data_IF_660022384343
#
_entry.id   IF_660022384343
#
_cell.length_a   1.000
_cell.length_b   1.000
_cell.length_c   1.000
_cell.angle_alpha   90.00
_cell.angle_beta   90.00
_cell.angle_gamma   90.00
#
_symmetry.space_group_name_H-M   'P 1'
#
loop_
_entity.id
_entity.type
_entity.pdbx_description
1 polymer ?
#
# COMPACT_ATOMS: atom_id res chain seq x y z
N UNK A 1 -28.35 73.54 -15.46
CA UNK A 1 -29.46 72.71 -14.86
C UNK A 1 -28.78 71.44 -15.36
N UNK A 2 -28.20 70.17 -14.82
CA UNK A 2 -27.83 68.84 -15.27
C UNK A 2 -29.10 67.91 -14.55
N UNK A 3 -29.42 67.22 -15.49
CA UNK A 3 -30.63 66.29 -14.71
C UNK A 3 -29.76 65.45 -13.28
N UNK A 4 -29.94 65.12 -12.33
CA UNK A 4 -29.77 63.65 -11.19
C UNK A 4 -30.40 62.90 -12.04
N UNK A 5 -30.29 61.71 -12.08
CA UNK A 5 -31.38 60.70 -11.82
C UNK A 5 -30.50 59.64 -10.67
N UNK A 6 -31.21 59.26 -9.58
CA UNK A 6 -31.71 58.86 -8.70
C UNK A 6 -31.25 57.40 -8.47
N UNK A 7 -29.95 57.00 -8.73
CA UNK A 7 -29.78 55.34 -8.46
C UNK A 7 -30.24 54.61 -7.06
N UNK A 8 -31.51 53.29 -7.79
CA UNK A 8 -32.14 52.70 -6.51
C UNK A 8 -31.54 51.71 -6.57
N UNK A 9 -31.04 51.78 -5.24
CA UNK A 9 -29.62 50.56 -4.46
C UNK A 9 -30.83 49.29 -4.46
N UNK A 10 -30.98 48.06 -5.39
CA UNK A 10 -32.37 47.09 -4.76
C UNK A 10 -31.30 45.81 -3.72
N UNK A 11 -31.89 46.12 -2.49
CA UNK A 11 -30.84 45.23 -1.52
C UNK A 11 -31.84 44.08 -1.85
N UNK A 12 -31.25 42.88 -2.18
CA UNK A 12 -32.21 41.86 -2.39
C UNK A 12 -31.00 40.76 -0.44
N UNK A 13 -32.55 40.73 0.04
CA UNK A 13 -31.68 39.91 1.43
C UNK A 13 -31.89 38.31 0.94
N UNK A 14 -31.12 38.03 0.86
CA UNK A 14 -30.10 36.55 0.57
C UNK A 14 -31.18 36.05 2.03
N UNK A 15 -31.84 35.59 2.73
CA UNK A 15 -32.07 34.45 3.55
C UNK A 15 -31.00 33.17 3.22
N UNK A 16 -30.36 33.04 4.24
CA UNK A 16 -29.36 32.16 4.41
C UNK A 16 -29.88 30.63 5.19
N UNK A 17 -31.10 29.66 4.47
CA UNK A 17 -30.91 28.98 5.05
C UNK A 17 -29.77 27.93 5.00
N UNK A 18 -29.26 28.37 6.41
CA UNK A 18 -28.61 26.94 6.65
C UNK A 18 -29.01 25.75 7.36
N UNK A 19 -29.22 24.86 6.57
CA UNK A 19 -29.31 23.35 6.10
C UNK A 19 -27.75 22.77 7.40
N UNK A 20 -28.58 22.93 8.95
CA UNK A 20 -27.98 22.03 10.04
C UNK A 20 -28.18 21.01 9.08
N UNK A 21 -27.37 20.09 8.07
CA UNK A 21 -26.44 18.90 8.61
C UNK A 21 -26.11 18.62 9.94
N UNK A 22 -26.69 18.12 10.89
CA UNK A 22 -26.25 17.11 11.76
C UNK A 22 -25.34 16.17 11.50
N UNK A 23 -23.95 16.34 11.31
CA UNK A 23 -22.98 15.80 11.36
C UNK A 23 -22.89 15.10 12.47
N UNK A 24 -23.46 13.26 12.11
CA UNK A 24 -23.34 12.84 12.49
C UNK A 24 -21.95 12.33 12.89
N UNK A 25 -21.04 11.83 14.14
CA UNK A 25 -20.25 11.34 14.68
C UNK A 25 -19.67 10.41 13.34
N UNK A 26 -18.47 10.94 13.18
CA UNK A 26 -17.83 9.71 12.30
C UNK A 26 -17.74 8.29 12.98
N UNK A 27 -18.70 7.46 12.53
CA UNK A 27 -18.31 6.40 13.29
C UNK A 27 -17.22 5.80 12.52
N UNK A 28 -16.79 5.38 13.85
CA UNK A 28 -15.20 4.26 14.02
C UNK A 28 -15.70 2.99 13.66
N UNK A 29 -15.39 2.29 12.05
CA UNK A 29 -15.16 1.12 11.99
C UNK A 29 -14.21 0.53 11.92
N UNK A 30 -14.09 -0.63 12.55
CA UNK A 30 -13.06 -1.61 12.80
C UNK A 30 -13.42 -2.71 12.02
N UNK A 31 -11.93 -3.73 10.72
CA UNK A 31 -11.96 -4.53 10.26
C UNK A 31 -10.84 -5.59 10.89
N UNK A 32 -11.21 -7.05 10.95
CA UNK A 32 -9.63 -7.98 10.82
C UNK A 32 -8.74 -7.89 9.56
N UNK A 33 -7.98 -7.54 9.83
CA UNK A 33 -6.92 -7.27 8.46
C UNK A 33 -5.77 -8.68 8.53
N UNK A 34 -5.96 -9.60 7.95
CA UNK A 34 -5.49 -11.17 7.94
C UNK A 34 -4.14 -10.83 6.99
N UNK A 35 -3.31 -11.30 7.48
CA UNK A 35 -2.25 -11.71 6.97
C UNK A 35 -2.27 -13.05 6.16
N UNK A 36 -1.99 -13.25 4.79
CA UNK A 36 -2.07 -14.25 4.22
C UNK A 36 -0.79 -14.73 3.70
N UNK A 37 -0.53 -15.84 3.66
CA UNK A 37 0.94 -16.08 3.03
C UNK A 37 0.90 -17.77 2.04
N UNK A 38 2.01 -17.72 1.38
CA UNK A 38 1.55 -18.07 0.08
C UNK A 38 2.22 -19.72 0.49
N UNK A 39 1.77 -20.49 -0.13
CA UNK A 39 3.03 -22.13 0.11
C UNK A 39 3.51 -22.10 -0.92
N UNK A 40 4.62 -22.74 -0.28
CA UNK A 40 5.92 -22.51 -1.34
C UNK A 40 5.73 -23.07 -2.89
N UNK A 41 5.60 -22.79 -4.30
CA UNK A 41 5.81 -23.94 -5.70
C UNK A 41 6.95 -23.98 -5.39
N UNK A 42 8.05 -24.65 -5.82
CA UNK A 42 9.18 -25.22 -6.26
C UNK A 42 9.45 -24.50 -7.81
N UNK A 43 10.03 -23.54 -7.51
CA UNK A 43 10.28 -22.80 -8.94
C UNK A 43 11.90 -22.95 -9.62
N UNK A 44 11.89 -23.72 -10.71
CA UNK A 44 13.37 -24.40 -11.04
C UNK A 44 14.03 -23.22 -11.61
N UNK A 45 15.06 -23.40 -11.91
CA UNK A 45 16.00 -22.37 -12.22
C UNK A 45 15.50 -21.49 -13.89
N UNK A 46 15.85 -20.47 -13.95
CA UNK A 46 16.43 -19.03 -15.05
C UNK A 46 14.80 -18.86 -15.98
N UNK A 47 13.89 -17.66 -15.79
CA UNK A 47 12.97 -17.40 -16.91
C UNK A 47 13.92 -15.88 -16.73
N UNK A 48 13.74 -15.10 -17.71
CA UNK A 48 13.48 -13.61 -17.73
C UNK A 48 12.60 -12.76 -16.88
N UNK A 49 12.12 -13.21 -16.22
CA UNK A 49 10.98 -12.51 -15.51
C UNK A 49 11.73 -11.84 -14.16
N UNK A 50 11.60 -10.12 -13.67
CA UNK A 50 11.74 -9.51 -12.49
C UNK A 50 11.17 -10.55 -11.43
N UNK A 51 11.47 -10.90 -10.39
CA UNK A 51 11.08 -11.97 -9.05
C UNK A 51 11.16 -11.32 -8.04
N UNK A 52 9.72 -9.91 -8.41
CA UNK A 52 9.49 -9.38 -6.93
C UNK A 52 7.86 -10.04 -7.00
N UNK A 53 8.00 -10.88 -5.68
CA UNK A 53 7.30 -11.83 -5.45
C UNK A 53 6.54 -11.80 -4.10
N UNK A 54 5.14 -11.37 -3.85
CA UNK A 54 4.78 -11.17 -2.90
C UNK A 54 4.34 -12.25 -1.96
N UNK A 55 4.85 -12.80 -0.76
CA UNK A 55 4.60 -13.91 -0.27
C UNK A 55 3.45 -13.87 0.81
N UNK A 56 3.33 -13.10 0.93
CA UNK A 56 2.07 -12.35 2.21
C UNK A 56 1.78 -10.92 1.43
N UNK A 57 0.32 -11.07 1.32
CA UNK A 57 -0.72 -10.34 1.42
C UNK A 57 -2.02 -9.95 2.25
N UNK A 58 -2.09 -8.68 2.35
CA UNK A 58 -3.16 -7.82 3.63
C UNK A 58 -4.14 -8.20 2.79
N UNK A 59 -5.28 -8.99 3.34
CA UNK A 59 -6.53 -8.95 2.79
C UNK A 59 -7.55 -8.52 4.02
N UNK A 60 -8.56 -8.28 3.49
CA UNK A 60 -9.65 -7.34 4.59
C UNK A 60 -11.30 -8.29 3.60
N UNK A 61 -12.59 -8.56 4.38
CA UNK A 61 -13.48 -8.94 3.69
C UNK A 61 -14.50 -7.55 3.55
N UNK A 62 -15.40 -7.68 2.45
CA UNK A 62 -16.47 -7.00 2.37
C UNK A 62 -17.36 -7.37 1.63
N UNK A 63 -18.46 -6.70 1.76
CA UNK A 63 -19.78 -6.96 0.89
C UNK A 63 -19.53 -6.19 0.31
N UNK A 64 -20.35 -6.76 -0.79
CA UNK A 64 -20.41 -5.39 -3.17
C UNK A 64 -21.68 -6.03 -3.40
N UNK A 65 -22.13 -5.07 -3.55
CA UNK A 65 -23.70 -5.60 -4.60
C UNK A 65 -24.77 -5.59 -3.43
N UNK A 66 -26.14 -5.96 -4.55
CA UNK A 66 -27.62 -6.14 -4.18
C UNK A 66 -27.92 -7.21 -4.71
N UNK A 67 -28.48 -7.98 -4.31
CA UNK A 67 -28.04 -8.38 -2.74
C UNK A 67 -26.66 -8.39 -2.88
N UNK A 68 -25.93 -8.57 -1.14
CA UNK A 68 -24.31 -8.40 -0.70
C UNK A 68 -23.94 -9.75 -1.18
N UNK A 69 -22.50 -9.62 -2.34
CA UNK A 69 -21.87 -10.39 -2.09
C UNK A 69 -20.72 -10.02 -1.36
N UNK A 70 -19.60 -11.17 -0.61
CA UNK A 70 -18.95 -11.28 0.05
C UNK A 70 -17.81 -11.51 -1.36
N UNK A 71 -16.88 -10.64 -0.74
CA UNK A 71 -15.41 -10.11 -1.53
C UNK A 71 -14.52 -10.44 -0.72
N UNK A 72 -12.94 -10.88 -0.95
CA UNK A 72 -11.76 -10.44 -0.29
C UNK A 72 -10.80 -9.54 -0.74
N UNK A 73 -10.66 -8.76 -0.66
CA UNK A 73 -10.03 -7.39 -1.22
C UNK A 73 -8.34 -7.59 -0.53
N UNK A 74 -7.15 -7.33 -1.29
CA UNK A 74 -5.80 -6.82 -1.18
C UNK A 74 -6.07 -5.53 -1.01
N UNK A 75 -5.28 -4.96 0.61
CA UNK A 75 -5.01 -3.72 1.02
C UNK A 75 -4.01 -2.95 0.55
N UNK A 76 -4.04 -1.97 -0.34
CA UNK A 76 -2.59 -1.23 -1.51
C UNK A 76 -3.02 0.21 -0.73
N UNK A 77 -2.24 0.81 -0.32
CA UNK A 77 -1.86 2.41 -0.08
C UNK A 77 -1.52 3.09 -1.17
N UNK A 78 -0.97 2.02 -2.59
CA UNK A 78 -0.20 2.37 -3.52
C UNK A 78 -0.93 2.48 -4.41
N UNK A 79 -2.29 1.79 -4.57
CA UNK A 79 -3.49 2.28 -5.44
C UNK A 79 -4.17 3.09 -5.61
N UNK A 80 -4.62 3.35 -6.73
CA UNK A 80 -5.82 4.34 -6.86
C UNK A 80 -7.25 3.50 -6.97
N UNK A 81 -7.45 2.63 -8.12
CA UNK A 81 -8.45 2.10 -8.57
C UNK A 81 -8.72 0.86 -7.49
N UNK A 82 -9.45 0.51 -6.82
CA UNK A 82 -10.69 -0.35 -5.99
C UNK A 82 -11.00 -1.55 -7.57
N UNK A 83 -10.69 -2.67 -7.37
CA UNK A 83 -11.34 -3.57 -8.84
C UNK A 83 -11.14 -4.66 -7.96
N UNK A 84 -12.02 -5.84 -8.81
CA UNK A 84 -12.68 -7.25 -8.42
C UNK A 84 -12.40 -8.15 -9.86
N UNK A 85 -12.63 -9.16 -9.84
CA UNK A 85 -12.93 -9.93 -11.10
C UNK A 85 -14.09 -10.57 -10.99
N UNK A 86 -14.49 -9.89 -12.24
CA UNK A 86 -15.65 -9.60 -12.59
C UNK A 86 -16.07 -11.58 -13.66
N UNK A 87 -14.82 -11.74 -14.31
CA UNK A 87 -15.07 -12.76 -15.45
C UNK A 87 -14.14 -13.99 -14.49
N UNK A 88 -15.30 -15.17 -14.69
CA UNK A 88 -14.56 -16.36 -13.83
C UNK A 88 -13.96 -17.40 -15.32
N UNK A 89 -12.68 -17.49 -14.47
CA UNK A 89 -11.15 -17.64 -15.05
C UNK A 89 -11.04 -19.23 -14.13
N UNK A 90 -10.35 -20.46 -15.10
CA UNK A 90 -10.07 -21.27 -14.65
C UNK A 90 -8.94 -21.84 -13.44
N UNK A 91 -7.98 -20.60 -12.90
CA UNK A 91 -7.52 -20.53 -12.11
C UNK A 91 -7.81 -19.41 -11.33
N UNK A 92 -9.24 -18.45 -10.81
CA UNK A 92 -9.91 -17.57 -10.00
C UNK A 92 -10.64 -18.73 -8.94
N UNK A 93 -10.52 -18.73 -7.61
CA UNK A 93 -11.56 -19.01 -6.54
C UNK A 93 -12.86 -18.39 -6.21
N UNK A 94 -12.51 -17.28 -6.53
CA UNK A 94 -13.84 -16.15 -5.97
C UNK A 94 -13.51 -14.97 -7.14
N UNK A 95 -14.60 -14.69 -7.57
CA UNK A 95 -15.23 -13.65 -8.07
C UNK A 95 -16.09 -13.01 -8.01
N UNK A 96 -16.67 -11.85 -8.14
CA UNK A 96 -17.54 -10.85 -8.19
C UNK A 96 -18.66 -11.08 -9.01
N UNK A 97 -19.71 -11.28 -9.27
CA UNK A 97 -21.00 -11.70 -9.67
C UNK A 97 -21.52 -10.41 -10.56
N UNK A 98 -21.14 -9.80 -11.71
CA UNK A 98 -21.73 -8.76 -11.58
C UNK A 98 -23.16 -8.57 -11.94
N UNK A 99 -23.79 -9.87 -12.73
CA UNK A 99 -25.04 -10.57 -12.93
C UNK A 99 -25.85 -10.71 -11.83
N UNK A 100 -25.84 -11.03 -11.26
CA UNK A 100 -26.39 -11.55 -9.99
C UNK A 100 -26.66 -9.98 -9.07
N UNK A 101 -26.16 -8.85 -9.06
CA UNK A 101 -26.15 -7.66 -8.64
C UNK A 101 -27.17 -6.42 -9.73
N UNK A 102 -28.50 -5.95 -8.40
CA UNK A 102 -29.11 -4.95 -9.36
C UNK A 102 -28.97 -3.99 -8.85
N UNK A 103 -27.71 -3.04 -8.28
CA UNK A 103 -27.08 -2.80 -7.83
C UNK A 103 -25.64 -2.05 -9.08
N UNK A 104 -25.50 -2.68 -9.39
CA UNK A 104 -24.45 -2.62 -10.82
C UNK A 104 -25.02 -1.65 -12.03
N UNK A 105 -23.96 -0.91 -12.34
CA UNK A 105 -23.91 -0.02 -13.52
C UNK A 105 -22.60 0.19 -14.00
N UNK A 106 -22.50 -0.39 -15.21
CA UNK A 106 -21.49 0.11 -15.67
C UNK A 106 -21.18 1.22 -16.58
N UNK A 107 -19.61 1.90 -16.66
CA UNK A 107 -19.45 3.25 -16.93
C UNK A 107 -19.32 3.53 -18.43
N UNK A 108 -20.32 4.18 -18.69
CA UNK A 108 -20.10 4.70 -20.29
C UNK A 108 -18.53 5.60 -20.85
N UNK A 109 -18.29 5.63 -21.82
CA UNK A 109 -16.71 5.90 -22.07
C UNK A 109 -17.31 7.77 -22.22
N UNK A 110 -18.52 7.84 -22.39
CA UNK A 110 -18.90 9.51 -22.32
C UNK A 110 -19.38 10.17 -20.90
N UNK A 111 -19.17 9.54 -19.68
CA UNK A 111 -19.17 9.71 -18.20
C UNK A 111 -18.53 10.51 -17.68
N UNK A 112 -18.83 11.49 -17.35
CA UNK A 112 -17.32 12.08 -16.42
C UNK A 112 -16.40 11.34 -15.64
N UNK A 113 -16.97 10.74 -14.93
CA UNK A 113 -15.81 9.48 -14.81
C UNK A 113 -14.57 9.56 -15.26
N UNK A 114 -15.12 8.87 -16.66
CA UNK A 114 -14.01 8.36 -17.56
C UNK A 114 -13.30 9.42 -17.91
N UNK A 115 -14.08 10.70 -18.34
CA UNK A 115 -12.78 11.97 -18.44
C UNK A 115 -12.32 12.25 -18.01
N UNK A 116 -12.55 12.56 -16.61
CA UNK A 116 -12.15 13.63 -15.53
C UNK A 116 -11.19 12.71 -14.39
N UNK A 117 -11.86 11.59 -13.66
CA UNK A 117 -11.61 11.55 -12.50
C UNK A 117 -10.24 10.41 -12.93
N UNK A 118 -10.04 9.81 -14.19
CA UNK A 118 -9.08 8.59 -14.52
C UNK A 118 -7.81 9.21 -15.03
N UNK A 119 -8.08 10.78 -14.53
CA UNK A 119 -6.68 11.49 -15.12
C UNK A 119 -5.10 11.14 -14.25
N UNK A 120 -5.13 10.84 -13.54
CA UNK A 120 -4.74 10.46 -12.47
C UNK A 120 -3.53 8.66 -12.83
N UNK A 121 -4.59 8.21 -13.61
CA UNK A 121 -4.18 7.06 -14.18
C UNK A 121 -2.70 6.98 -14.78
N UNK A 122 -1.80 6.16 -14.40
CA UNK A 122 -0.78 6.13 -15.32
C UNK A 122 -0.75 5.61 -16.80
N UNK A 123 -1.82 4.90 -17.13
CA UNK A 123 -2.28 4.02 -18.08
C UNK A 123 -3.32 4.98 -18.68
N UNK A 124 -3.62 5.60 -19.45
CA UNK A 124 -4.95 6.20 -19.83
C UNK A 124 -5.75 5.33 -20.27
N UNK A 125 -7.20 5.79 -19.78
CA UNK A 125 -8.55 4.85 -20.19
C UNK A 125 -8.88 4.83 -21.76
N UNK A 126 -9.41 3.89 -22.04
CA UNK A 126 -9.64 3.88 -23.34
C UNK A 126 -11.32 3.23 -23.67
N UNK A 127 -11.57 3.53 -25.11
CA UNK A 127 -13.44 2.87 -25.12
C UNK A 127 -13.24 1.60 -25.85
N UNK A 128 -13.93 0.23 -24.82
CA UNK A 128 -14.15 -0.93 -25.56
C UNK A 128 -15.08 -0.53 -26.66
N UNK A 129 -15.22 -1.76 -27.34
CA UNK A 129 -16.04 -1.72 -28.80
C UNK A 129 -17.60 -1.69 -28.04
N UNK A 130 -17.97 -1.43 -26.67
CA UNK A 130 -19.05 -1.35 -26.18
C UNK A 130 -19.60 -0.09 -25.54
N UNK A 131 -18.64 0.82 -26.01
CA UNK A 131 -18.31 2.41 -25.34
C UNK A 131 -18.37 2.17 -24.06
N UNK A 132 -17.72 1.14 -23.05
CA UNK A 132 -17.65 1.30 -22.04
C UNK A 132 -16.31 1.69 -21.72
N UNK A 133 -15.91 2.17 -20.54
CA UNK A 133 -14.42 2.97 -20.05
C UNK A 133 -13.91 1.47 -19.75
N UNK A 134 -12.66 1.65 -20.48
CA UNK A 134 -11.83 0.00 -20.29
C UNK A 134 -11.10 0.98 -19.43
N UNK A 135 -10.13 0.39 -18.77
CA UNK A 135 -9.19 1.16 -17.67
C UNK A 135 -8.31 -0.47 -17.63
N UNK A 136 -6.86 0.01 -17.85
CA UNK A 136 -5.54 -1.26 -17.83
C UNK A 136 -4.72 -0.52 -16.45
N UNK A 137 -4.42 -1.22 -15.15
CA UNK A 137 -3.72 -0.79 -14.46
C UNK A 137 -2.23 -2.10 -14.93
N UNK A 138 -1.23 -1.36 -14.40
CA UNK A 138 -0.27 -2.10 -14.18
C UNK A 138 1.19 -1.57 -13.18
N UNK A 139 0.94 -2.45 -12.31
CA UNK A 139 1.67 -2.79 -10.99
C UNK A 139 3.19 -2.89 -10.77
N UNK A 140 4.02 -2.46 -10.30
CA UNK A 140 5.44 -2.32 -9.73
C UNK A 140 6.20 -3.64 -9.88
N UNK A 141 5.26 -4.65 -9.33
CA UNK A 141 5.66 -6.04 -9.87
C UNK A 141 5.60 -6.53 -11.24
N UNK A 142 5.26 -5.67 -12.29
CA UNK A 142 4.87 -6.02 -13.45
C UNK A 142 3.80 -6.86 -13.87
N UNK A 143 2.98 -7.18 -12.85
CA UNK A 143 1.60 -7.50 -13.46
C UNK A 143 0.59 -6.46 -13.85
N UNK A 144 0.13 -6.65 -14.38
CA UNK A 144 -0.83 -5.68 -15.17
C UNK A 144 -2.47 -6.51 -14.67
N UNK A 145 -3.51 -5.91 -14.87
CA UNK A 145 -4.76 -6.13 -14.73
C UNK A 145 -5.99 -5.29 -15.94
N UNK A 146 -7.02 -5.30 -16.52
CA UNK A 146 -7.78 -4.95 -17.41
C UNK A 146 -9.36 -5.64 -17.51
N UNK A 147 -10.40 -4.57 -17.31
CA UNK A 147 -11.34 -4.31 -17.69
C UNK A 147 -12.22 -2.83 -17.75
N UNK A 148 -13.31 -3.57 -17.51
CA UNK A 148 -14.29 -2.00 -17.50
C UNK A 148 -14.64 -1.49 -16.26
N UNK A 149 -14.70 -0.16 -15.89
CA UNK A 149 -15.23 0.34 -14.92
C UNK A 149 -16.22 0.27 -15.21
N UNK A 150 -17.00 0.72 -13.59
CA UNK A 150 -18.51 0.20 -13.00
C UNK A 150 -18.95 0.68 -11.91
N UNK A 151 -19.81 1.17 -11.45
CA UNK A 151 -20.22 1.44 -10.14
C UNK A 151 -20.74 0.24 -9.30
N UNK A 152 -20.55 0.27 -8.11
CA UNK A 152 -21.88 -0.76 -7.56
C UNK A 152 -21.80 0.01 -5.90
N UNK A 153 -22.74 -0.94 -5.05
CA UNK A 153 -23.05 -0.68 -4.15
C UNK A 153 -21.74 -1.54 -2.69
N UNK A 154 -21.10 -0.92 -2.07
CA UNK A 154 -19.83 -1.33 -1.13
C UNK A 154 -20.62 -1.08 0.28
N UNK A 155 -20.84 -2.42 0.79
CA UNK A 155 -21.00 -2.43 2.12
C UNK A 155 -19.26 -2.32 2.78
N UNK A 156 -19.68 -1.64 4.49
CA UNK A 156 -18.89 -1.09 5.06
C UNK A 156 -19.51 -1.32 6.43
N UNK A 157 -19.42 -2.26 7.27
CA UNK A 157 -19.95 -2.56 7.99
C UNK A 157 -21.72 -3.24 8.41
N UNK A 158 -22.39 -2.01 8.94
CA UNK A 158 -24.09 -1.79 9.00
C UNK A 158 -24.32 -0.42 7.71
N UNK A 159 -23.43 -0.09 7.32
CA UNK A 159 -23.60 1.16 6.28
C UNK A 159 -23.15 0.69 5.03
N UNK A 160 -23.96 1.18 3.99
CA UNK A 160 -23.54 0.49 2.49
C UNK A 160 -23.09 2.00 1.91
N UNK A 161 -22.12 1.95 0.59
CA UNK A 161 -22.39 3.23 -0.22
C UNK A 161 -22.52 2.62 -1.45
N UNK A 162 -23.51 3.26 -1.59
CA UNK A 162 -24.02 3.07 -3.46
C UNK A 162 -23.43 4.25 -4.36
N UNK A 163 -22.97 3.53 -5.80
CA UNK A 163 -22.42 4.41 -6.35
C UNK A 163 -20.88 4.35 -6.94
N UNK A 164 -20.20 3.72 -5.92
CA UNK A 164 -18.80 3.77 -6.02
C UNK A 164 -18.35 2.82 -6.51
N UNK A 165 -17.44 4.03 -7.47
CA UNK A 165 -16.63 3.53 -8.60
C UNK A 165 -15.92 2.38 -8.91
N UNK A 166 -15.40 1.38 -9.23
CA UNK A 166 -14.57 0.32 -9.20
C UNK A 166 -14.25 -0.38 -10.78
N UNK A 167 -13.10 -1.17 -11.12
CA UNK A 167 -12.43 -1.82 -11.71
C UNK A 167 -13.22 -2.97 -11.87
N UNK A 168 -14.02 -3.34 -12.55
CA UNK A 168 -14.71 -4.58 -13.22
C UNK A 168 -13.64 -5.20 -13.76
N UNK A 169 -12.64 -6.10 -13.21
CA UNK A 169 -11.48 -7.16 -14.49
C UNK A 169 -12.29 -8.27 -15.34
N UNK A 170 -11.76 -8.00 -16.26
CA UNK A 170 -11.91 -9.15 -17.34
C UNK A 170 -10.71 -10.15 -17.29
N UNK A 171 -9.39 -9.62 -17.36
CA UNK A 171 -7.75 -10.30 -17.59
C UNK A 171 -6.94 -9.46 -16.97
N UNK A 172 -5.85 -10.59 -16.66
CA UNK A 172 -4.84 -9.98 -16.45
C UNK A 172 -3.39 -10.57 -16.32
N UNK A 173 -2.31 -10.18 -16.39
CA UNK A 173 -0.94 -10.87 -16.62
C UNK A 173 -0.69 -10.59 -15.03
N UNK A 174 -0.19 -12.01 -14.28
CA UNK A 174 0.28 -12.05 -13.23
C UNK A 174 1.56 -12.64 -13.08
N UNK A 175 2.32 -12.30 -12.05
CA UNK A 175 3.81 -13.00 -11.96
C UNK A 175 3.65 -13.75 -10.72
N UNK A 176 2.60 -13.92 -10.16
CA UNK A 176 2.07 -14.84 -8.98
C UNK A 176 0.28 -15.56 -9.50
N UNK A 177 -0.01 -15.91 -10.33
CA UNK A 177 -0.75 -16.77 -10.68
C UNK A 177 -1.50 -16.96 -9.26
N UNK A 178 -1.32 -18.20 -8.94
CA UNK A 178 -1.83 -18.93 -7.39
C UNK A 178 -2.55 -17.50 -6.38
N UNK A 179 -1.74 -16.65 -6.32
CA UNK A 179 -2.35 -15.41 -5.71
C UNK A 179 -3.29 -14.47 -5.81
N UNK A 180 -3.37 -14.52 -6.91
CA UNK A 180 -4.37 -13.97 -7.64
C UNK A 180 -5.97 -14.31 -7.31
N UNK A 181 -5.51 -15.77 -7.67
CA UNK A 181 -6.64 -16.65 -7.28
C UNK A 181 -7.76 -17.25 -6.18
N UNK A 182 -6.94 -16.73 -4.87
CA UNK A 182 -7.52 -16.79 -3.63
C UNK A 182 -7.81 -15.17 -2.99
N UNK A 183 -7.66 -14.25 -4.14
CA UNK A 183 -8.60 -12.68 -3.89
C UNK A 183 -9.46 -13.13 -4.43
N UNK A 184 -10.22 -11.88 -4.50
CA UNK A 184 -11.47 -11.42 -4.98
C UNK A 184 -11.14 -10.34 -6.30
N UNK A 185 -10.24 -9.60 -5.43
CA UNK A 185 -9.42 -8.21 -6.49
C UNK A 185 -8.36 -7.48 -5.11
N UNK A 186 -8.49 -6.32 -5.06
CA UNK A 186 -7.56 -4.85 -4.95
C UNK A 186 -8.80 -4.20 -4.63
N UNK A 187 -7.97 -3.50 -2.97
CA UNK A 187 -8.83 -1.99 -2.71
C UNK A 187 -7.39 -1.11 -3.01
N UNK A 188 -7.78 0.11 -3.60
CA UNK A 188 -6.84 0.71 -3.58
C UNK A 188 -7.18 1.99 -2.73
N UNK A 189 -6.00 2.89 -1.48
CA UNK A 189 -6.23 2.82 -0.78
C UNK A 189 -5.52 4.51 -1.00
N UNK A 190 -5.32 4.94 -1.73
CA UNK A 190 -4.39 5.87 -2.11
C UNK A 190 -4.86 7.24 -2.03
N UNK A 191 -4.48 8.52 -2.52
CA UNK A 191 -5.47 9.47 -2.11
C UNK A 191 -5.52 9.78 -3.93
N UNK A 192 -6.11 9.26 -4.75
CA UNK A 192 -6.51 9.65 -5.76
C UNK A 192 -7.77 9.56 -5.93
N UNK A 193 -8.63 10.53 -6.62
CA UNK A 193 -9.74 10.34 -7.03
C UNK A 193 -10.79 9.10 -6.80
N UNK A 194 -10.45 7.70 -7.19
CA UNK A 194 -11.43 6.52 -7.65
C UNK A 194 -10.73 5.85 -6.50
N UNK A 195 -9.94 5.99 -5.29
CA UNK A 195 -9.36 5.43 -4.75
C UNK A 195 -10.93 5.15 -3.46
N UNK A 196 -10.68 4.53 -2.61
CA UNK A 196 -11.82 3.68 -1.61
C UNK A 196 -12.11 4.65 -0.35
N UNK A 197 -10.76 5.30 0.22
CA UNK A 197 -10.78 6.55 0.64
C UNK A 197 -11.49 7.87 0.64
N UNK A 198 -11.29 8.10 -0.74
CA UNK A 198 -11.65 9.12 -1.19
C UNK A 198 -13.21 8.85 -1.62
N UNK A 199 -13.55 7.81 -2.49
CA UNK A 199 -14.78 7.25 -2.43
C UNK A 199 -16.20 7.47 -1.61
N UNK A 200 -15.61 7.34 -0.58
CA UNK A 200 -15.80 6.40 1.53
C UNK A 200 -16.15 7.90 2.09
N UNK A 201 -15.20 8.95 1.46
CA UNK A 201 -15.16 10.25 2.29
C UNK A 201 -14.53 10.25 3.61
N UNK A 202 -13.38 9.09 3.51
CA UNK A 202 -13.03 8.86 5.07
C UNK A 202 -11.78 9.87 5.19
N UNK A 203 -12.11 10.91 5.97
CA UNK A 203 -10.82 11.48 6.61
C UNK A 203 -9.67 11.42 7.30
N UNK A 204 -9.42 9.95 7.80
CA UNK A 204 -8.58 9.17 8.31
C UNK A 204 -8.78 7.84 8.40
N UNK A 205 -7.54 6.85 8.28
CA UNK A 205 -7.60 5.39 8.31
C UNK A 205 -6.23 5.13 9.26
N UNK A 206 -6.32 3.91 9.42
CA UNK A 206 -5.09 3.17 10.20
C UNK A 206 -5.36 1.62 9.86
N UNK A 207 -3.79 1.38 10.06
CA UNK A 207 -3.96 -0.23 10.21
C UNK A 207 -2.55 -0.51 11.29
N UNK A 208 -2.56 -2.09 11.52
CA UNK A 208 -1.63 -2.72 12.52
C UNK A 208 -1.46 -4.05 11.51
N UNK A 209 -0.10 -3.97 11.37
CA UNK A 209 -0.10 -5.58 10.84
C UNK A 209 0.52 -6.42 11.73
N UNK A 210 0.06 -7.82 12.20
CA UNK A 210 0.55 -7.97 12.93
C UNK A 210 1.58 -9.22 12.26
N UNK A 211 3.02 -9.43 13.26
CA UNK A 211 4.21 -9.77 13.26
C UNK A 211 4.36 -10.96 13.08
N UNK A 212 2.98 -11.80 13.46
CA UNK A 212 2.69 -13.55 13.48
C UNK A 212 1.59 -14.08 12.84
N UNK A 213 1.36 -15.12 12.84
CA UNK A 213 -0.17 -15.74 12.39
C UNK A 213 -1.32 -15.61 13.21
N UNK A 214 -1.64 -14.40 13.13
CA UNK A 214 -3.11 -13.54 13.77
C UNK A 214 -3.53 -12.64 12.89
N UNK A 215 -4.57 -12.21 13.07
CA UNK A 215 -5.58 -10.91 12.53
C UNK A 215 -4.66 -9.64 12.93
N UNK A 216 -4.12 -9.09 12.20
CA UNK A 216 -4.08 -7.04 12.52
C UNK A 216 -5.46 -6.16 12.35
N UNK A 217 -5.35 -5.40 12.36
CA UNK A 217 -6.84 -4.04 12.34
C UNK A 217 -6.85 -3.15 10.99
N UNK A 218 -7.49 -2.96 10.42
CA UNK A 218 -7.98 -1.93 9.88
C UNK A 218 -9.09 -1.54 10.44
N UNK A 219 -8.56 0.11 10.53
CA UNK A 219 -9.73 0.97 11.32
C UNK A 219 -10.38 1.98 10.32
N UNK A 220 -11.49 2.50 10.29
CA UNK A 220 -11.81 3.89 9.19
C UNK A 220 -12.41 4.73 10.84
N UNK A 221 -11.36 5.59 10.97
CA UNK A 221 -11.94 6.71 11.50
C UNK A 221 -11.07 7.23 12.60
N UNK A 222 -11.27 7.62 13.94
CA UNK A 222 -10.24 8.26 15.06
C UNK A 222 -9.65 6.55 15.98
N UNK A 223 -8.35 6.86 15.83
CA UNK A 223 -7.55 5.71 16.50
C UNK A 223 -7.66 6.82 18.25
N UNK A 224 -8.88 6.45 18.88
CA UNK A 224 -8.05 7.35 20.38
C UNK A 224 -8.24 5.78 21.29
N UNK A 225 -7.32 5.59 21.43
CA UNK A 225 -6.91 4.32 22.80
C UNK A 225 -6.15 4.52 23.56
N UNK A 226 -6.17 4.76 24.68
CA UNK A 226 -5.50 4.69 26.01
C UNK A 226 -4.61 4.15 26.56
N UNK A 227 -4.41 2.57 25.90
CA UNK A 227 -3.28 1.93 25.65
C UNK A 227 -2.42 1.93 24.41
N UNK A 228 -2.64 3.00 23.24
CA UNK A 228 -1.47 3.61 22.14
C UNK A 228 -1.17 4.31 22.65
N UNK A 229 0.33 4.16 22.11
CA UNK A 229 1.18 5.79 22.53
C UNK A 229 1.06 6.60 21.63
N UNK A 230 0.97 7.85 21.76
CA UNK A 230 0.89 9.22 21.02
C UNK A 230 1.63 8.37 20.11
N UNK A 231 1.15 9.35 18.91
CA UNK A 231 1.78 8.87 17.37
C UNK A 231 2.78 9.73 17.34
N UNK A 232 4.08 9.48 16.09
CA UNK A 232 4.67 10.81 15.69
C UNK A 232 4.09 10.72 14.36
N UNK A 233 4.20 12.05 13.88
CA UNK A 233 3.68 12.45 12.72
C UNK A 233 4.52 13.10 11.70
N UNK A 234 4.62 12.21 10.58
CA UNK A 234 5.34 13.27 9.38
C UNK A 234 4.64 13.67 8.49
N UNK A 235 4.72 14.70 7.91
CA UNK A 235 4.01 15.30 6.84
C UNK A 235 4.16 15.01 5.27
N UNK A 236 2.97 14.75 4.57
CA UNK A 236 2.99 14.29 3.39
C UNK A 236 3.58 15.32 2.43
N UNK A 237 4.88 14.78 1.51
CA UNK A 237 4.58 15.90 0.68
C UNK A 237 3.96 15.91 -0.54
N UNK A 238 4.04 16.92 -1.08
CA UNK A 238 3.15 17.74 -2.17
C UNK A 238 3.52 17.85 -3.62
N UNK A 239 3.87 17.27 -4.52
CA UNK A 239 4.27 18.15 -5.54
C UNK A 239 3.21 17.81 -6.66
N UNK A 240 3.11 19.67 -6.38
CA UNK A 240 1.62 19.99 -7.69
C UNK A 240 2.06 19.80 -9.18
N UNK A 241 3.31 19.63 -9.91
CA UNK A 241 3.91 19.80 -10.73
C UNK A 241 3.83 18.40 -11.53
N UNK A 242 3.12 18.23 -12.24
CA UNK A 242 3.26 16.72 -12.67
C UNK A 242 4.59 16.41 -13.45
N UNK A 243 5.18 15.29 -12.72
CA UNK A 243 6.92 14.97 -12.85
C UNK A 243 6.44 13.14 -13.34
N UNK A 244 7.53 12.71 -14.16
CA UNK A 244 6.95 11.75 -15.33
C UNK A 244 7.63 10.11 -13.84
N UNK A 245 8.24 10.68 -12.80
CA UNK A 245 8.36 9.50 -11.97
C UNK A 245 7.79 9.84 -10.85
N UNK A 246 7.15 11.23 -10.57
CA UNK A 246 6.48 11.33 -9.33
C UNK A 246 4.88 10.39 -9.23
N UNK A 247 4.51 9.76 -8.53
CA UNK A 247 2.95 9.69 -8.42
C UNK A 247 2.56 10.78 -7.31
N UNK A 248 1.25 11.36 -7.67
CA UNK A 248 0.92 12.79 -6.78
C UNK A 248 0.01 11.94 -5.80
N UNK A 249 -0.68 11.26 -6.13
CA UNK A 249 -1.70 10.42 -5.47
C UNK A 249 -1.15 9.81 -4.55
N UNK A 250 0.43 9.01 -4.78
CA UNK A 250 1.09 8.43 -3.34
C UNK A 250 0.90 9.20 -1.73
N UNK A 251 0.82 8.34 -1.18
CA UNK A 251 1.52 8.70 0.45
C UNK A 251 3.21 8.83 0.84
N UNK A 252 3.45 9.95 0.10
CA UNK A 252 4.31 9.82 -0.18
C UNK A 252 4.97 11.42 1.55
N UNK A 253 6.69 10.57 1.63
CA UNK A 253 6.87 11.03 2.89
C UNK A 253 8.61 11.48 3.06
N UNK A 254 9.04 12.34 3.63
CA UNK A 254 10.20 12.92 3.31
C UNK A 254 11.12 11.85 4.06
N UNK A 255 11.76 11.57 3.57
CA UNK A 255 12.84 10.56 4.53
C UNK A 255 14.07 11.78 4.45
N UNK A 256 15.00 11.51 5.65
CA UNK A 256 15.79 12.53 6.21
C UNK A 256 16.97 11.64 6.32
N UNK A 257 17.12 10.24 6.15
CA UNK A 257 18.01 9.49 6.43
C UNK A 257 18.06 7.98 7.32
N UNK A 258 19.43 7.30 7.48
CA UNK A 258 18.68 6.21 7.91
C UNK A 258 20.17 5.81 8.80
N UNK A 259 19.58 5.36 9.95
CA UNK A 259 20.54 4.78 10.90
C UNK A 259 20.51 3.29 10.96
N UNK A 260 21.63 2.88 11.72
CA UNK A 260 22.01 1.27 11.96
C UNK A 260 22.92 1.58 13.43
N UNK A 261 21.90 0.95 14.33
CA UNK A 261 22.30 1.24 16.14
C UNK A 261 22.17 2.80 16.12
N UNK A 262 23.30 3.11 17.15
CA UNK A 262 24.16 4.31 17.09
C UNK A 262 24.10 5.45 16.08
N UNK A 263 24.55 4.63 14.63
CA UNK A 263 25.23 4.95 13.44
C UNK A 263 24.36 5.96 12.45
N UNK A 264 24.14 7.00 12.61
CA UNK A 264 23.76 7.64 10.93
C UNK A 264 24.44 7.55 10.08
N UNK A 265 23.96 7.08 8.46
CA UNK A 265 24.86 6.70 7.17
C UNK A 265 25.37 8.11 6.89
N UNK A 266 26.35 8.10 6.46
CA UNK A 266 26.71 9.80 5.74
C UNK A 266 26.73 9.81 4.67
N UNK A 267 24.66 10.18 3.98
CA UNK A 267 24.64 10.48 2.65
C UNK A 267 23.97 11.93 2.59
N UNK A 268 24.57 13.04 1.87
CA UNK A 268 24.00 13.96 1.60
C UNK A 268 22.38 14.21 1.17
N UNK A 269 22.11 15.22 1.79
CA UNK A 269 20.48 15.03 2.24
C UNK A 269 19.82 15.05 0.48
N UNK A 270 20.78 15.40 -0.16
CA UNK A 270 20.14 15.49 -1.48
C UNK A 270 19.50 14.31 -2.60
N UNK A 271 20.16 13.58 -1.73
CA UNK A 271 19.93 11.58 -2.55
C UNK A 271 18.12 11.04 -1.59
N UNK A 272 17.84 11.80 -0.79
CA UNK A 272 16.55 11.71 -0.19
C UNK A 272 15.42 12.84 -0.73
N UNK A 273 15.77 13.24 -1.61
CA UNK A 273 15.01 14.32 -2.30
C UNK A 273 14.61 14.19 -3.78
N UNK A 274 13.02 13.93 -3.98
CA UNK A 274 12.90 13.81 -5.48
C UNK A 274 13.51 15.01 -6.57
N UNK A 275 14.36 14.37 -7.21
CA UNK A 275 14.78 15.02 -8.65
C UNK A 275 13.73 15.93 -9.44
N UNK A 276 14.28 16.31 -10.11
CA UNK A 276 13.79 17.42 -11.33
C UNK A 276 12.49 16.82 -12.17
N UNK A 277 12.86 14.80 -12.22
CA UNK A 277 12.29 14.48 -12.86
C UNK A 277 11.05 13.80 -11.63
N UNK A 278 11.37 13.86 -10.90
CA UNK A 278 10.52 13.13 -9.27
C UNK A 278 10.86 11.97 -9.24
N UNK A 279 12.29 11.50 -9.62
CA UNK A 279 13.05 10.41 -9.10
C UNK A 279 13.25 10.62 -7.67
N UNK A 280 13.32 9.10 -7.13
CA UNK A 280 13.17 9.26 -5.66
C UNK A 280 12.29 10.01 -4.52
N UNK A 281 10.93 9.57 -4.95
CA UNK A 281 10.01 9.97 -4.23
C UNK A 281 10.02 8.53 -3.23
N UNK A 282 9.74 9.05 -1.71
CA UNK A 282 9.32 7.76 -1.21
C UNK A 282 8.01 7.49 -0.75
N UNK A 283 7.86 6.17 -1.07
CA UNK A 283 5.96 5.99 -0.75
C UNK A 283 5.95 5.07 0.01
N UNK A 284 4.64 5.51 1.18
CA UNK A 284 4.37 4.18 1.98
C UNK A 284 3.82 3.18 0.98
N UNK A 285 3.98 1.92 1.11
CA UNK A 285 3.17 1.30 0.52
C UNK A 285 3.09 0.31 1.50
N UNK A 286 1.36 -0.48 1.25
CA UNK A 286 0.89 -1.49 2.06
C UNK A 286 0.77 -2.61 1.06
N UNK A 287 0.76 -2.66 -0.20
CA UNK A 287 0.83 -3.63 -1.74
C UNK A 287 2.11 -4.20 -1.36
N UNK A 288 3.60 -3.54 -1.37
CA UNK A 288 4.96 -3.66 -1.55
C UNK A 288 5.16 -4.48 -0.50
N UNK A 289 5.99 -6.08 -0.31
CA UNK A 289 6.27 -6.93 0.82
C UNK A 289 7.37 -6.04 1.51
N UNK A 290 8.67 -5.87 0.73
CA UNK A 290 9.70 -5.58 1.19
C UNK A 290 9.77 -3.86 1.09
N UNK A 291 10.61 -3.18 2.19
CA UNK A 291 11.45 -1.81 1.32
C UNK A 291 12.08 -1.82 0.21
N UNK A 292 12.55 -1.22 -0.57
CA UNK A 292 13.41 -0.98 -1.55
C UNK A 292 13.63 0.66 -1.56
N UNK A 293 15.75 0.85 -1.79
CA UNK A 293 15.98 2.06 -1.53
C UNK A 293 16.76 2.19 -2.95
N UNK A 294 17.30 3.56 -3.38
CA UNK A 294 17.79 3.81 -4.18
C UNK A 294 19.04 3.10 -3.99
N UNK A 295 20.10 2.78 -5.19
CA UNK A 295 20.67 2.25 -5.23
C UNK A 295 22.06 3.13 -4.59
N UNK A 296 22.17 3.85 -4.38
CA UNK A 296 23.39 4.98 -3.56
C UNK A 296 23.20 4.56 -1.83
N UNK A 297 21.88 4.80 -1.67
CA UNK A 297 20.95 4.33 -0.14
C UNK A 297 21.39 2.86 0.47
N UNK A 298 20.87 1.89 -0.56
CA UNK A 298 20.79 0.78 -0.72
C UNK A 298 22.56 0.27 -0.25
N UNK A 299 23.35 0.74 -0.95
CA UNK A 299 24.49 0.32 -0.90
C UNK A 299 25.23 0.87 0.47
N UNK A 300 25.06 1.98 0.56
CA UNK A 300 25.20 2.51 2.34
C UNK A 300 25.00 1.90 3.12
N UNK A 301 23.84 1.63 3.34
CA UNK A 301 22.80 0.64 4.09
C UNK A 301 23.64 -0.93 4.07
N UNK A 302 23.82 -1.19 3.22
CA UNK A 302 23.93 -2.80 3.24
C UNK A 302 25.46 -2.90 4.11
N UNK A 303 26.43 -1.90 3.51
CA UNK A 303 27.73 -1.75 3.81
C UNK A 303 28.16 -1.85 5.60
N UNK A 304 27.11 -0.55 5.21
CA UNK A 304 27.44 -0.63 7.30
C UNK A 304 26.90 -1.92 7.96
N UNK A 305 25.56 -2.54 7.12
CA UNK A 305 24.67 -3.80 8.18
C UNK A 305 25.76 -4.76 8.12
N UNK A 306 26.47 -5.11 6.75
CA UNK A 306 27.65 -6.07 6.84
C UNK A 306 28.65 -5.81 7.73
N UNK A 307 28.89 -4.47 8.21
CA UNK A 307 30.24 -4.16 9.32
C UNK A 307 30.20 -4.32 10.50
N UNK A 308 28.91 -4.20 11.07
CA UNK A 308 28.18 -4.25 12.35
C UNK A 308 27.82 -5.78 12.34
N UNK A 309 27.32 -6.51 11.45
CA UNK A 309 27.15 -8.07 11.28
C UNK A 309 28.16 -9.19 11.41
N UNK A 310 29.31 -8.87 10.43
CA UNK A 310 30.38 -9.88 10.50
C UNK A 310 30.89 -10.82 11.55
N UNK A 311 30.79 -9.86 13.02
CA UNK A 311 31.13 -10.95 13.76
C UNK A 311 30.33 -12.03 14.26
N UNK A 312 28.99 -11.65 14.05
CA UNK A 312 27.81 -13.23 14.47
C UNK A 312 26.91 -13.31 13.26
N UNK A 313 27.56 -13.00 11.74
CA UNK A 313 26.94 -14.06 10.52
C UNK A 313 27.93 -14.22 9.77
N UNK A 314 27.94 -15.10 9.07
CA UNK A 314 28.45 -15.22 7.98
C UNK A 314 27.57 -15.11 6.71
N UNK A 315 28.48 -14.28 5.35
CA UNK A 315 27.34 -14.04 4.45
C UNK A 315 27.67 -14.95 3.46
N UNK A 316 26.69 -14.97 2.48
CA UNK A 316 26.21 -16.06 1.34
C UNK A 316 27.27 -15.78 0.71
N UNK A 317 28.58 -16.76 0.65
CA UNK A 317 29.44 -16.53 -0.57
C UNK A 317 28.87 -17.11 -2.13
N UNK A 318 28.15 -16.15 -2.82
CA UNK A 318 27.20 -16.64 -4.16
C UNK A 318 26.88 -15.31 -4.68
N UNK A 319 27.83 -14.39 -5.70
CA UNK A 319 27.29 -13.20 -5.94
C UNK A 319 26.29 -13.33 -6.88
N UNK A 320 25.75 -14.14 -7.67
CA UNK A 320 24.80 -14.78 -8.62
C UNK A 320 23.23 -14.39 -7.98
N UNK A 321 23.37 -15.02 -6.51
CA UNK A 321 22.18 -14.75 -5.28
C UNK A 321 21.46 -13.82 -5.52
N UNK A 322 20.66 -13.41 -5.77
CA UNK A 322 19.42 -12.00 -5.29
C UNK A 322 18.40 -12.31 -5.16
N UNK A 323 17.97 -12.56 -3.78
CA UNK A 323 16.71 -12.89 -3.47
C UNK A 323 15.75 -12.10 -3.91
N UNK A 324 14.66 -12.63 -4.44
CA UNK A 324 13.37 -11.37 -5.10
C UNK A 324 14.19 -10.72 -6.46
N UNK A 325 15.24 -10.68 -7.03
CA UNK A 325 15.53 -9.68 -7.65
C UNK A 325 15.99 -8.40 -7.85
N UNK A 326 16.30 -8.33 -5.86
CA UNK A 326 16.68 -6.74 -5.32
C UNK A 326 17.43 -6.80 -4.06
N UNK A 327 17.42 -7.98 -3.37
CA UNK A 327 17.99 -7.96 -2.41
C UNK A 327 19.30 -9.29 -2.36
N UNK A 328 20.26 -8.48 -2.49
CA UNK A 328 21.77 -9.16 -2.58
C UNK A 328 22.53 -9.48 -1.56
N UNK A 329 22.08 -9.05 -0.64
CA UNK A 329 22.77 -9.57 0.77
C UNK A 329 22.10 -10.74 1.71
N UNK A 330 22.61 -11.71 1.43
CA UNK A 330 22.25 -13.04 2.25
C UNK A 330 23.00 -13.79 3.32
N UNK A 331 22.57 -14.24 4.69
CA UNK A 331 23.76 -15.16 5.29
C UNK A 331 23.25 -16.21 5.43
N UNK A 332 24.16 -17.53 5.57
CA UNK A 332 24.05 -18.63 6.07
C UNK A 332 23.97 -18.80 7.62
N UNK A 333 22.75 -19.56 7.63
CA UNK A 333 22.54 -19.58 9.47
C UNK A 333 22.64 -20.70 9.65
N UNK A 334 23.45 -21.63 10.96
CA UNK A 334 22.93 -22.62 10.79
C UNK A 334 22.29 -23.32 11.43
N UNK A 335 21.41 -24.50 10.94
CA UNK A 335 20.25 -25.15 11.26
C UNK A 335 19.86 -25.60 12.84
N UNK A 336 20.82 -25.85 13.32
CA UNK A 336 20.79 -26.29 15.06
C UNK A 336 20.85 -24.84 15.50
N UNK A 337 20.95 -23.80 15.32
CA UNK A 337 20.49 -21.86 15.99
C UNK A 337 19.55 -22.05 16.09
N UNK A 338 18.55 -21.51 17.57
CA UNK A 338 17.51 -21.79 17.69
C UNK A 338 16.73 -20.40 17.24
N UNK A 339 17.84 -19.32 17.37
CA UNK A 339 16.94 -17.97 16.83
C UNK A 339 18.51 -17.15 16.42
N UNK A 340 17.74 -16.27 15.31
CA UNK A 340 19.10 -15.05 15.17
C UNK A 340 19.81 -14.38 15.90
N UNK A 341 20.87 -14.16 16.32
CA UNK A 341 21.73 -13.39 16.85
C UNK A 341 21.14 -11.56 16.96
N UNK A 342 21.59 -11.14 18.33
CA UNK A 342 21.00 -10.04 17.86
C UNK A 342 21.81 -9.18 16.90
N UNK A 343 20.59 -8.92 16.22
CA UNK A 343 20.92 -7.59 14.87
C UNK A 343 21.38 -5.89 15.05
N UNK A 344 21.76 -5.54 14.24
CA UNK A 344 21.63 -4.20 14.13
C UNK A 344 20.50 -3.45 13.92
N UNK A 345 19.75 -2.66 14.53
CA UNK A 345 18.31 -1.80 14.49
C UNK A 345 18.70 -1.03 13.27
N UNK A 346 17.96 -1.23 12.18
CA UNK A 346 18.02 -0.09 11.43
C UNK A 346 16.27 0.78 11.56
N UNK A 347 17.04 2.14 11.65
CA UNK A 347 16.27 3.05 11.64
C UNK A 347 15.61 3.99 10.10
N UNK A 348 14.51 4.58 9.73
CA UNK A 348 14.51 4.81 8.60
C UNK A 348 13.88 6.20 9.59
N UNK A 349 14.29 7.48 9.17
CA UNK A 349 14.70 8.57 10.06
C UNK A 349 13.38 10.11 9.01
N UNK A 350 12.64 9.89 9.44
CA UNK A 350 11.15 11.09 8.50
C UNK A 350 11.40 12.19 9.06
N UNK A 351 10.96 13.76 8.00
CA UNK A 351 10.51 14.60 9.26
C UNK A 351 9.65 14.52 10.08
N UNK A 352 10.22 14.80 11.29
CA UNK A 352 9.57 14.27 12.50
C UNK A 352 8.78 13.31 13.23
N UNK A 353 9.42 12.14 12.26
CA UNK A 353 9.18 10.60 13.16
C UNK A 353 10.09 9.41 12.69
N UNK A 354 10.42 8.68 13.46
CA UNK A 354 11.41 7.63 12.94
C UNK A 354 10.81 6.28 12.83
N UNK A 355 10.46 5.04 12.20
CA UNK A 355 10.30 3.85 12.06
C UNK A 355 11.64 2.80 12.40
N UNK A 356 11.32 2.06 13.11
CA UNK A 356 12.72 1.72 13.09
C UNK A 356 12.37 -0.11 12.88
N UNK A 357 13.31 -0.90 12.53
CA UNK A 357 13.51 -2.59 12.20
C UNK A 357 14.22 -2.88 12.73
N UNK A 358 14.00 -4.26 13.61
CA UNK A 358 14.77 -4.77 14.83
C UNK A 358 14.46 -6.23 14.58
N UNK A 359 15.52 -7.38 15.19
CA UNK A 359 15.40 -8.59 15.41
C UNK A 359 14.98 -9.21 14.30
N UNK A 360 14.10 -10.41 14.03
CA UNK A 360 14.11 -10.83 13.18
C UNK A 360 13.21 -10.56 11.49
N UNK A 361 13.09 -9.54 11.53
CA UNK A 361 12.67 -8.45 10.73
C UNK A 361 13.27 -7.78 9.75
N UNK A 362 14.48 -7.89 10.08
CA UNK A 362 15.49 -7.88 9.44
C UNK A 362 16.07 -8.91 8.46
N UNK A 363 16.04 -9.88 8.56
CA UNK A 363 16.64 -11.13 7.90
C UNK A 363 15.35 -11.75 7.95
N UNK A 364 14.82 -12.42 6.58
CA UNK A 364 14.06 -13.31 5.92
C UNK A 364 14.60 -14.53 5.65
N UNK A 365 13.75 -15.67 6.58
CA UNK A 365 14.42 -17.32 5.85
C UNK A 365 13.98 -17.21 5.07
N UNK A 366 14.99 -17.49 3.27
CA UNK A 366 14.45 -17.58 2.00
C UNK A 366 13.77 -19.34 1.92
N UNK A 367 12.60 -19.85 2.15
CA UNK A 367 12.00 -20.99 2.53
C UNK A 367 12.80 -22.12 1.16
N UNK A 368 12.93 -23.45 1.59
CA UNK A 368 13.78 -24.57 0.49
C UNK A 368 15.14 -24.04 0.50
N UNK A 369 15.46 -23.06 0.69
CA UNK A 369 16.80 -22.66 0.35
C UNK A 369 18.12 -22.91 1.53
N UNK A 370 18.69 -24.12 0.84
CA UNK A 370 20.02 -24.44 1.93
C UNK A 370 21.28 -24.71 1.09
N UNK A 371 22.36 -23.99 2.19
CA UNK A 371 23.85 -24.52 1.82
C UNK A 371 24.33 -24.84 2.35
N UNK A 372 24.85 -26.50 1.89
CA UNK A 372 25.16 -27.31 3.25
C UNK A 372 23.87 -27.81 4.88
N UNK A 373 24.37 -27.44 5.46
CA UNK A 373 23.52 -27.72 7.12
C UNK A 373 23.18 -26.42 7.00
N UNK A 374 23.04 -25.30 6.63
CA UNK A 374 22.64 -23.75 7.10
C UNK A 374 21.63 -23.22 6.41
N UNK A 375 20.94 -22.48 6.77
CA UNK A 375 19.49 -22.11 5.88
C UNK A 375 19.86 -20.84 5.62
N UNK A 376 19.43 -20.27 4.73
CA UNK A 376 19.70 -18.84 4.36
C UNK A 376 18.76 -18.16 4.51
N UNK A 377 19.23 -16.86 5.06
CA UNK A 377 18.62 -15.82 5.55
C UNK A 377 18.67 -14.31 4.22
N UNK A 378 17.81 -13.61 4.28
CA UNK A 378 18.62 -12.73 3.16
C UNK A 378 17.92 -11.22 3.87
N UNK A 379 18.54 -10.11 3.49
CA UNK A 379 18.17 -8.72 4.33
C UNK A 379 16.97 -8.30 3.59
N UNK A 380 16.20 -8.16 4.60
CA UNK A 380 14.98 -7.22 4.21
C UNK A 380 14.61 -5.93 3.05
N UNK A 381 15.76 -5.06 3.47
CA UNK A 381 15.42 -4.07 2.59
C UNK A 381 16.36 -4.53 0.31
N UNK A 382 16.06 -4.01 -0.31
CA UNK A 382 16.56 -4.24 -1.89
C UNK A 382 17.27 -3.07 -2.19
N UNK A 383 17.59 -3.22 -3.16
CA UNK A 383 18.14 -2.57 -4.33
C UNK A 383 17.07 -2.04 -5.50
N UNK A 384 15.77 -0.63 -5.39
CA UNK A 384 15.27 -0.81 -6.24
C UNK A 384 15.60 -0.21 -7.67
N UNK A 385 16.95 -0.15 -7.86
CA UNK A 385 17.44 0.03 -9.64
C UNK A 385 17.60 -1.33 -9.66
N UNK A 386 17.96 -2.39 -9.35
CA UNK A 386 17.51 -4.01 -9.86
C UNK A 386 16.31 -4.20 -10.58
N UNK A 387 15.35 -3.58 -9.76
CA UNK A 387 13.91 -3.75 -10.32
C UNK A 387 13.53 -2.82 -11.30
N UNK A 388 14.19 -1.87 -11.79
CA UNK A 388 13.76 -0.70 -12.97
C UNK A 388 12.57 0.52 -11.93
N UNK A 389 12.84 0.80 -10.57
CA UNK A 389 12.20 1.74 -9.94
C UNK A 389 12.50 2.68 -9.15
N UNK A 390 12.57 3.32 -10.27
CA UNK A 390 13.11 4.54 -9.38
C UNK A 390 12.49 5.52 -8.24
N UNK A 391 12.30 5.05 -7.44
CA UNK A 391 11.63 5.52 -6.08
C UNK A 391 12.14 4.52 -4.65
N UNK A 392 12.21 5.24 -3.79
CA UNK A 392 11.87 4.53 -2.27
C UNK A 392 10.82 3.72 -2.24
N UNK A 393 11.10 2.76 -1.57
CA UNK A 393 9.23 2.04 -1.27
C UNK A 393 9.09 1.49 -0.06
N UNK A 394 8.26 2.09 1.24
CA UNK A 394 8.37 1.75 2.09
C UNK A 394 7.51 0.31 2.38
N UNK A 395 7.71 -1.15 2.16
CA UNK A 395 6.73 -1.94 2.28
C UNK A 395 6.52 -2.48 3.61
N UNK A 396 5.29 -3.41 3.71
CA UNK A 396 4.14 -3.97 4.70
C UNK A 396 4.92 -4.84 5.93
N UNK A 397 5.90 -5.31 5.31
CA UNK A 397 7.08 -6.48 6.51
C UNK A 397 7.63 -5.52 7.06
N UNK A 398 7.97 -4.01 6.45
CA UNK A 398 8.56 -3.27 7.80
C UNK A 398 7.88 -2.42 8.64
N UNK A 399 6.69 -2.53 8.55
CA UNK A 399 5.34 -1.56 8.75
C UNK A 399 4.46 -2.65 10.02
N UNK A 400 5.13 -3.97 9.74
CA UNK A 400 4.49 -5.11 10.98
C UNK A 400 5.05 -4.18 12.53
N UNK A 401 3.79 -4.46 13.11
CA UNK A 401 3.69 -4.32 15.19
C UNK A 401 4.46 -2.53 14.96
N UNK A 402 3.83 -1.34 13.84
CA UNK A 402 3.62 -0.17 13.68
C UNK A 402 2.12 0.00 13.58
N UNK A 403 1.77 1.08 14.88
CA UNK A 403 0.79 1.52 14.09
C UNK A 403 0.58 2.34 12.83
N UNK A 404 0.30 2.17 12.20
CA UNK A 404 -0.09 3.26 10.67
C UNK A 404 -1.12 4.08 10.35
N UNK A 405 -1.25 5.34 10.75
CA UNK A 405 -2.53 6.18 10.64
C UNK A 405 -2.08 6.99 9.18
N UNK A 406 -3.32 7.01 8.29
CA UNK A 406 -2.99 8.07 7.17
C UNK A 406 -3.86 9.00 7.52
N UNK A 407 -3.97 10.55 7.92
CA UNK A 407 -4.48 11.68 8.44
C UNK A 407 -4.66 12.51 7.60
N UNK A 408 -5.63 12.02 6.40
CA UNK A 408 -5.53 12.46 5.19
C UNK A 408 -6.42 14.69 4.84
N UNK A 409 -7.20 14.77 6.51
CA UNK A 409 -7.66 16.35 6.69
C UNK A 409 -6.30 16.84 6.83
N UNK A 410 -5.17 16.42 7.84
CA UNK A 410 -4.09 17.16 7.78
C UNK A 410 -2.80 16.63 6.92
N UNK A 411 -3.09 15.56 5.99
CA UNK A 411 -2.19 16.08 5.18
C UNK A 411 -0.61 15.07 5.74
N UNK A 412 -0.81 14.18 6.49
CA UNK A 412 -0.04 13.51 7.72
C UNK A 412 0.09 11.97 7.44
N UNK A 413 1.32 10.66 7.68
CA UNK A 413 1.52 9.81 8.25
C UNK A 413 1.84 9.88 9.76
N UNK A 414 0.98 8.98 10.38
CA UNK A 414 1.24 8.90 12.02
C UNK A 414 1.72 7.47 12.21
N UNK A 415 2.87 7.50 13.09
CA UNK A 415 3.50 5.67 13.66
C UNK A 415 3.93 5.96 14.58
N UNK A 416 3.35 4.88 15.11
CA UNK A 416 3.62 3.88 17.12
C UNK A 416 3.98 2.73 16.98
N UNK A 417 5.09 2.31 17.35
CA UNK A 417 5.39 1.15 17.68
C UNK A 417 4.34 0.71 18.80
N UNK A 418 3.50 -0.71 18.10
CA UNK A 418 2.63 -1.57 19.07
C UNK A 418 2.85 -3.10 18.89
N UNK A 419 2.16 -4.02 19.80
CA UNK A 419 2.51 -5.44 19.38
C UNK A 419 0.72 -5.41 18.59
N UNK A 420 0.64 -5.78 17.55
CA UNK A 420 -0.44 -5.35 16.40
C UNK A 420 -1.89 -6.80 16.60
N UNK A 421 -0.92 -7.78 17.64
CA UNK A 421 -1.40 -9.15 17.78
C UNK A 421 -2.40 -8.25 18.87
N UNK A 422 -1.79 -8.19 19.84
CA UNK A 422 -2.32 -7.53 21.46
C UNK A 422 -3.15 -6.32 21.15
N UNK A 423 -3.12 -5.48 20.08
CA UNK A 423 -3.75 -4.53 19.79
C UNK A 423 -5.74 -5.19 19.18
N UNK A 424 -4.99 -6.47 17.94
CA UNK A 424 -6.48 -6.91 17.34
C UNK A 424 -7.10 -7.07 18.97
N UNK A 425 -6.49 -8.61 20.01
CA UNK A 425 -7.16 -8.50 20.50
C UNK A 425 -7.86 -7.83 21.59
N UNK A 426 -7.59 -6.49 22.21
CA UNK A 426 -8.19 -5.55 22.97
C UNK A 426 -9.45 -5.52 22.25
N UNK A 427 -9.67 -5.19 21.12
CA UNK A 427 -10.33 -4.43 19.94
C UNK A 427 -10.89 -5.93 19.70
N UNK A 428 -11.26 -6.83 20.25
CA UNK A 428 -12.00 -7.81 20.10
C UNK A 428 -12.10 -8.38 18.70
N UNK A 429 -11.20 -8.21 18.06
CA UNK A 429 -10.95 -9.07 16.26
C UNK A 429 -10.17 -10.61 16.85
N UNK A 430 -9.74 -10.81 17.93
CA UNK A 430 -9.27 -11.57 18.12
C UNK A 430 -9.75 -13.27 17.84
N UNK A 431 -9.21 -13.97 16.78
CA UNK A 431 -9.31 -15.46 16.75
C UNK A 431 -8.66 -16.40 17.86
#
# INVERSE_FOLDING_TARGET
MPIVLPLILLLCFFTHCTLCFSASKPQTLILPLKTETLPHGFAPHSTNKLSFHHNVTLTIQLSVGSPPQKVTMVLDTGSELSWLHCKKAPNLNSVFNPLASKSYSPIPCSSPVCRTRTRDFSIPVSCDPKKLCHATLSYADASSIEGNLASETFGLGLSTQPGTIFGCMDSGFSSNSEEDAKTTGLMGMNRGSLSFVTQMGLPKFSYCISGRDSSGVLLFGEAKFAWLRPLNYTPLVQISTPLPYFDRVAYTVQLEGIRVSGKVLPLPKSVFVPDHTGAGQTMVDSGTQFTFLLGPVYTALKNEFIQQTKPVLRVLNDPNFVFQGAMDLCYQVPMNRPSLPQLPTVTLMFQGAEMSVSGERLLYRVPGMMRGSDSVYCFTFGNSDLLGIEAFVIGHHHQQNVWMEFDLEKSRVGVAEVRCDLASQRLGLGV
#
